data_IF_113568393110
#
_entry.id   IF_113568393110
#
_cell.length_a   1.000
_cell.length_b   1.000
_cell.length_c   1.000
_cell.angle_alpha   90.00
_cell.angle_beta   90.00
_cell.angle_gamma   90.00
#
_symmetry.space_group_name_H-M   'P 1'
#
loop_
_entity.id
_entity.type
_entity.pdbx_description
1 polymer ?
#
# COMPACT_ATOMS: atom_id res chain seq x y z
N UNK A 1 7.04 11.63 -13.42
CA UNK A 1 7.08 10.05 -13.69
C UNK A 1 6.79 9.37 -13.01
N UNK A 2 5.48 8.53 -12.12
CA UNK A 2 5.25 7.74 -10.62
C UNK A 2 6.16 6.35 -10.99
N UNK A 3 7.44 6.85 -10.30
CA UNK A 3 8.45 5.03 -9.89
C UNK A 3 7.67 4.32 -9.04
N UNK A 4 7.40 2.82 -9.17
CA UNK A 4 6.60 2.22 -7.98
C UNK A 4 7.84 0.69 -8.09
N UNK A 5 7.69 0.71 -6.61
CA UNK A 5 8.72 -0.58 -6.62
C UNK A 5 8.28 -1.23 -5.48
N UNK A 6 7.76 -2.79 -5.94
CA UNK A 6 7.29 -3.89 -4.75
C UNK A 6 8.59 -4.05 -3.86
N UNK A 7 7.96 -3.95 -2.87
CA UNK A 7 8.24 -3.90 -1.35
C UNK A 7 7.69 -5.15 -0.80
N UNK A 8 6.62 -5.70 -0.38
CA UNK A 8 6.21 -6.70 0.00
C UNK A 8 4.58 -7.33 -0.44
N UNK A 9 4.55 -8.77 -0.52
CA UNK A 9 3.80 -9.67 -1.63
C UNK A 9 3.03 -10.57 -0.69
N UNK A 10 1.65 -10.61 0.02
CA UNK A 10 1.35 -11.28 0.83
C UNK A 10 0.16 -12.21 0.51
N UNK A 11 0.53 -13.79 0.32
CA UNK A 11 -0.79 -14.69 0.05
C UNK A 11 -1.44 -14.87 1.24
N UNK A 12 -2.92 -15.17 0.84
CA UNK A 12 -3.65 -15.22 2.46
C UNK A 12 -4.69 -16.17 1.44
N UNK A 13 -3.94 -17.64 1.76
CA UNK A 13 -5.61 -18.44 1.46
C UNK A 13 -6.47 -18.52 2.15
N UNK A 14 -8.00 -18.82 1.31
CA UNK A 14 -9.22 -18.93 2.08
C UNK A 14 -9.09 -20.44 2.58
N UNK A 15 -8.85 -21.01 3.83
CA UNK A 15 -8.87 -22.37 4.57
C UNK A 15 -10.45 -22.65 5.15
N UNK A 16 -11.08 -21.89 4.83
CA UNK A 16 -12.39 -22.16 5.34
C UNK A 16 -12.65 -21.59 6.30
N UNK A 17 -12.11 -20.69 6.96
CA UNK A 17 -12.46 -20.41 8.66
C UNK A 17 -12.65 -18.68 8.28
N UNK A 18 -12.31 -17.87 7.94
CA UNK A 18 -12.35 -16.58 7.55
C UNK A 18 -12.81 -15.58 7.35
N UNK A 19 -13.21 -16.34 5.84
CA UNK A 19 -13.46 -15.82 4.67
C UNK A 19 -14.76 -16.21 3.97
N UNK A 20 -15.21 -15.49 3.21
CA UNK A 20 -16.90 -16.46 2.48
C UNK A 20 -16.24 -17.47 1.86
N UNK A 21 -18.07 -18.43 1.55
CA UNK A 21 -17.60 -19.36 0.78
C UNK A 21 -17.22 -18.97 -0.65
N UNK A 22 -17.02 -18.10 -1.21
CA UNK A 22 -17.10 -17.42 -2.49
C UNK A 22 -15.69 -17.30 -2.98
N UNK A 23 -14.65 -17.29 -1.86
CA UNK A 23 -13.83 -16.56 -1.22
C UNK A 23 -12.55 -17.70 -1.64
N UNK A 24 -11.56 -17.90 -2.63
CA UNK A 24 -10.35 -18.83 -2.90
C UNK A 24 -9.52 -17.99 -2.17
N UNK A 25 -8.82 -16.62 -2.13
CA UNK A 25 -7.99 -16.09 -1.31
C UNK A 25 -7.98 -14.64 -1.50
N UNK A 26 -6.48 -14.19 -1.05
CA UNK A 26 -6.53 -12.81 -1.31
C UNK A 26 -4.88 -12.78 -1.34
N UNK A 27 -4.27 -11.80 -2.21
CA UNK A 27 -3.27 -11.05 -2.26
C UNK A 27 -3.34 -9.66 -2.34
N UNK A 28 -2.16 -9.17 -1.11
CA UNK A 28 -1.89 -7.98 -0.96
C UNK A 28 -0.83 -7.48 -1.30
N UNK A 29 -0.42 -6.50 -2.18
CA UNK A 29 0.76 -6.24 -2.84
C UNK A 29 1.21 -4.54 -2.02
N UNK A 30 2.38 -4.51 -1.42
CA UNK A 30 2.35 -3.08 -1.03
C UNK A 30 3.98 -2.54 -2.01
N UNK A 31 3.95 -1.54 -1.94
CA UNK A 31 4.67 -0.37 -2.96
C UNK A 31 5.22 0.31 -2.01
N UNK A 32 6.30 1.01 -2.93
CA UNK A 32 7.19 2.17 -2.42
C UNK A 32 6.67 2.83 -3.81
N UNK A 33 6.10 4.41 -3.81
CA UNK A 33 6.16 5.09 -4.82
C UNK A 33 7.03 6.67 -4.73
N UNK A 34 7.60 6.67 -5.69
CA UNK A 34 8.78 7.78 -5.68
C UNK A 34 8.20 8.57 -6.54
N UNK A 35 8.01 10.22 -6.34
CA UNK A 35 7.40 11.31 -7.16
C UNK A 35 8.33 12.36 -6.75
N UNK A 36 8.49 13.40 -8.00
CA UNK A 36 9.35 14.55 -7.72
C UNK A 36 8.86 15.75 -7.17
N UNK A 37 8.89 16.46 -6.21
CA UNK A 37 8.07 17.52 -5.74
C UNK A 37 8.68 19.13 -6.60
N UNK A 38 8.18 18.91 -7.51
CA UNK A 38 8.89 20.50 -7.55
C UNK A 38 8.01 21.48 -7.26
N UNK A 39 9.09 22.20 -6.07
CA UNK A 39 8.66 23.51 -5.13
C UNK A 39 9.06 24.78 -6.51
N UNK A 40 8.55 25.74 -6.37
CA UNK A 40 8.83 27.10 -7.02
C UNK A 40 9.59 27.89 -6.12
N UNK A 41 9.97 27.53 -5.02
CA UNK A 41 10.58 28.39 -3.62
C UNK A 41 12.12 27.31 -3.78
N UNK A 42 12.51 26.08 -4.26
CA UNK A 42 13.40 25.47 -3.94
C UNK A 42 14.59 25.33 -5.46
N UNK A 43 15.10 25.74 -5.63
CA UNK A 43 16.17 25.64 -7.08
C UNK A 43 16.21 24.28 -7.42
N UNK A 44 15.36 23.13 -6.68
CA UNK A 44 15.76 21.49 -7.03
C UNK A 44 14.62 20.76 -6.21
N UNK A 45 14.72 19.82 -7.15
CA UNK A 45 13.24 19.08 -6.91
C UNK A 45 13.39 18.07 -5.35
N UNK A 46 12.65 18.10 -5.31
CA UNK A 46 12.60 17.28 -3.49
C UNK A 46 12.08 15.90 -4.40
N UNK A 47 12.10 14.71 -3.53
CA UNK A 47 11.96 13.80 -3.97
C UNK A 47 11.28 13.33 -2.57
N UNK A 48 9.83 13.04 -3.09
CA UNK A 48 8.95 12.44 -2.15
C UNK A 48 8.50 11.21 -1.98
N UNK A 49 8.65 10.37 -1.40
CA UNK A 49 8.08 9.21 -1.37
C UNK A 49 6.87 8.96 -0.77
N UNK A 50 5.78 7.96 -1.19
CA UNK A 50 4.43 7.40 -0.81
C UNK A 50 4.36 5.89 -0.90
N UNK A 51 3.22 5.42 -0.71
CA UNK A 51 2.61 4.32 -0.57
C UNK A 51 1.50 3.65 -1.32
N UNK A 52 1.57 2.62 -1.99
CA UNK A 52 0.32 2.73 -2.24
C UNK A 52 0.33 0.78 -2.19
N UNK A 53 -1.23 0.47 -1.84
CA UNK A 53 -1.45 -1.32 -1.13
C UNK A 53 -2.44 -1.27 -2.53
N UNK A 54 -2.77 -3.16 -3.01
CA UNK A 54 -2.94 -3.37 -3.59
C UNK A 54 -3.87 -4.25 -3.34
N UNK A 55 -5.34 -4.96 -3.39
CA UNK A 55 -5.72 -5.81 -2.77
C UNK A 55 -6.47 -6.52 -4.00
N UNK A 56 -5.64 -7.97 -4.01
CA UNK A 56 -6.05 -8.63 -5.19
C UNK A 56 -7.46 -9.64 -4.24
N UNK A 57 -8.85 -9.99 -4.67
CA UNK A 57 -9.54 -11.51 -4.14
C UNK A 57 -9.93 -11.86 -5.16
N UNK A 58 -9.24 -13.31 -5.23
CA UNK A 58 -9.42 -14.40 -6.24
C UNK A 58 -11.11 -15.09 -5.81
N UNK A 59 -12.32 -15.32 -6.53
CA UNK A 59 -13.00 -16.25 -6.22
C UNK A 59 -12.89 -17.15 -6.71
N UNK A 60 -13.84 -18.18 -6.32
CA UNK A 60 -13.71 -19.73 -6.82
C UNK A 60 -14.02 -20.14 -8.40
N UNK A 61 -15.52 -18.76 -8.78
CA UNK A 61 -15.92 -18.86 -9.94
C UNK A 61 -14.93 -18.03 -10.94
N UNK A 62 -13.41 -17.88 -10.30
CA UNK A 62 -12.06 -17.30 -11.40
C UNK A 62 -12.29 -15.67 -11.56
N UNK A 63 -13.48 -15.08 -11.00
CA UNK A 63 -13.45 -13.84 -10.80
C UNK A 63 -12.34 -13.07 -9.98
N UNK A 64 -11.98 -11.89 -10.43
CA UNK A 64 -11.10 -11.28 -9.20
C UNK A 64 -11.52 -10.09 -9.18
N UNK A 65 -11.86 -9.66 -7.89
CA UNK A 65 -11.69 -7.86 -7.52
C UNK A 65 -10.49 -7.43 -7.21
N UNK A 66 -10.27 -6.49 -7.58
CA UNK A 66 -9.04 -5.30 -7.40
C UNK A 66 -9.62 -4.24 -6.35
N UNK A 67 -9.12 -3.60 -5.25
CA UNK A 67 -9.15 -2.47 -4.47
C UNK A 67 -7.21 -1.85 -4.58
N UNK A 68 -7.23 -0.41 -4.44
CA UNK A 68 -5.78 -0.11 -4.54
C UNK A 68 -6.11 0.76 -3.86
N UNK A 69 -5.02 1.69 -2.68
CA UNK A 69 -5.06 3.24 -2.71
C UNK A 69 -3.31 3.29 -2.39
N UNK A 70 -3.38 4.85 -2.90
CA UNK A 70 -2.38 5.47 -3.47
C UNK A 70 -2.34 6.63 -2.54
N UNK A 71 -1.23 6.73 -1.53
CA UNK A 71 -1.00 8.02 -0.56
C UNK A 71 0.30 8.50 -0.85
N UNK A 72 0.35 9.48 -1.94
CA UNK A 72 1.77 9.83 -2.09
C UNK A 72 2.53 11.11 -0.81
N UNK A 73 3.83 11.45 -1.06
CA UNK A 73 4.64 12.46 -0.53
C UNK A 73 4.22 11.84 1.55
N UNK A 74 4.32 10.66 1.57
CA UNK A 74 4.17 10.54 3.22
C UNK A 74 5.60 10.86 3.89
N UNK A 75 6.33 10.26 3.01
CA UNK A 75 8.11 11.35 3.53
C UNK A 75 9.08 11.43 2.37
N UNK A 76 10.16 12.37 2.49
CA UNK A 76 11.41 12.89 1.85
C UNK A 76 12.45 11.70 1.94
N UNK A 77 12.10 10.71 2.73
CA UNK A 77 12.83 9.23 3.07
C UNK A 77 12.67 7.58 2.45
N UNK A 78 13.08 7.19 1.42
CA UNK A 78 12.37 6.26 0.82
C UNK A 78 12.59 5.36 2.02
N UNK A 79 14.03 5.29 2.63
CA UNK A 79 14.31 4.35 4.21
C UNK A 79 13.14 4.31 4.96
N UNK A 80 12.60 5.17 5.58
CA UNK A 80 11.63 5.70 6.41
C UNK A 80 10.08 5.04 5.54
N UNK A 81 10.15 5.57 4.88
CA UNK A 81 8.73 4.72 3.84
C UNK A 81 8.59 3.20 3.49
N UNK A 82 10.06 2.87 3.69
CA UNK A 82 9.79 1.41 3.53
C UNK A 82 9.73 0.28 4.99
N UNK A 83 10.05 1.15 5.88
CA UNK A 83 10.26 1.07 7.45
C UNK A 83 8.50 0.78 7.89
N UNK A 84 7.72 2.01 6.87
CA UNK A 84 6.47 2.17 7.16
C UNK A 84 5.84 0.81 6.50
N UNK A 85 6.09 0.55 5.78
CA UNK A 85 5.55 -0.07 4.58
C UNK A 85 5.57 -1.37 5.39
N UNK A 86 6.77 -1.71 5.83
CA UNK A 86 7.35 -2.76 6.69
C UNK A 86 6.25 -3.12 7.58
N UNK A 87 5.66 -2.35 8.55
CA UNK A 87 5.02 -2.41 9.54
C UNK A 87 3.57 -2.53 8.94
N UNK A 88 2.87 -2.16 7.92
CA UNK A 88 1.85 -1.94 7.22
C UNK A 88 1.33 -3.57 6.73
N UNK A 89 2.37 -4.03 5.94
CA UNK A 89 2.42 -5.12 6.07
C UNK A 89 2.48 -6.47 6.53
N UNK A 90 3.12 -6.22 7.80
CA UNK A 90 3.64 -7.04 9.01
C UNK A 90 1.30 -7.20 9.64
N UNK A 91 0.87 -6.12 9.75
CA UNK A 91 -0.10 -5.76 10.11
C UNK A 91 -1.80 -6.46 9.24
N UNK A 92 -0.99 -6.95 8.11
CA UNK A 92 -2.19 -7.25 6.89
C UNK A 92 -3.07 -5.81 6.71
N UNK A 93 -2.25 -4.72 6.62
CA UNK A 93 -3.22 -2.97 6.50
C UNK A 93 -3.78 -3.53 4.76
N UNK A 94 -5.02 -3.57 5.04
CA UNK A 94 -5.56 -3.14 3.40
C UNK A 94 -5.95 -2.22 2.78
N UNK A 95 -5.92 -1.78 1.74
CA UNK A 95 -6.66 -0.48 1.05
C UNK A 95 -7.68 0.12 1.55
N UNK A 96 -8.90 -0.13 1.78
CA UNK A 96 -9.82 0.42 2.85
C UNK A 96 -9.30 1.06 4.00
N UNK A 97 -8.40 0.55 5.06
CA UNK A 97 -7.80 1.01 6.28
C UNK A 97 -7.00 2.18 6.46
N UNK A 98 -5.94 1.82 5.12
CA UNK A 98 -4.93 2.43 4.95
C UNK A 98 -5.02 4.25 5.87
N UNK A 99 -5.75 4.96 5.09
CA UNK A 99 -6.06 6.48 5.81
C UNK A 99 -6.39 6.13 6.88
N UNK A 100 -6.85 5.69 7.83
CA UNK A 100 -7.03 5.84 9.19
C UNK A 100 -6.23 4.96 10.14
N UNK A 101 -4.92 4.04 9.36
CA UNK A 101 -3.90 3.64 9.82
C UNK A 101 -2.85 4.73 10.43
N UNK A 102 -2.57 5.27 9.08
CA UNK A 102 -1.74 6.61 8.90
C UNK A 102 -2.43 7.72 9.87
N UNK A 103 -3.89 7.69 9.88
CA UNK A 103 -3.37 9.19 10.92
C UNK A 103 -3.19 8.43 11.92
N UNK A 104 -3.59 7.15 12.62
CA UNK A 104 -2.85 7.01 14.01
C UNK A 104 -1.15 6.63 14.15
N UNK A 105 -0.88 6.61 12.91
CA UNK A 105 0.93 6.26 13.20
C UNK A 105 1.25 7.80 13.01
N UNK A 106 1.23 8.43 11.99
CA UNK A 106 1.68 9.54 11.47
C UNK A 106 1.19 11.06 12.38
N UNK A 107 0.09 10.74 12.68
CA UNK A 107 -0.31 11.99 13.50
C UNK A 107 -0.93 13.46 12.57
N UNK A 108 -1.59 13.09 11.16
CA UNK A 108 -1.50 14.23 10.28
C UNK A 108 -2.32 13.58 9.01
N UNK A 109 -3.38 14.22 8.62
CA UNK A 109 -4.66 14.35 7.65
C UNK A 109 -4.83 15.39 7.03
#
# INVERSE_FOLDING_TARGET
MLNKKLQSDIHIKNDGTLFSNNLKGINLKYYIIEDEIVNEDFNHPIKGYGIEIVKKEMTIDDTTIIESMQISNVYCSEKRTQELIDKLAYHTVTPVTLDYILEDIIGVL
#
